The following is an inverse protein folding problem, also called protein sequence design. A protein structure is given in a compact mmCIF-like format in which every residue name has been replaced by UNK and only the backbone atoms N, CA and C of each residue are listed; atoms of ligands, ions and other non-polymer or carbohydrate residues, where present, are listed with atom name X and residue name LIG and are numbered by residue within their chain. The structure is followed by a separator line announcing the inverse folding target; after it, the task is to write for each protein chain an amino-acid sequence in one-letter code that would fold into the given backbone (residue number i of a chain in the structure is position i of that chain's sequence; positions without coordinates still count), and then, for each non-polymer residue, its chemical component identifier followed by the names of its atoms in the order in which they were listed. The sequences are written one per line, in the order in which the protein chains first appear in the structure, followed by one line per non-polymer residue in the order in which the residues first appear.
data_IF_600653293087
#
_entry.id   IF_600653293087
#
_cell.length_a   1.000
_cell.length_b   1.000
_cell.length_c   1.000
_cell.angle_alpha   90.00
_cell.angle_beta   90.00
_cell.angle_gamma   90.00
#
_symmetry.space_group_name_H-M   'P 1'
#
loop_
_entity.id
_entity.type
_entity.pdbx_description
1 polymer ?
#
# COMPACT_ATOMS: atom_id res chain seq x y z
N UNK A 1 -79.97 7.56 -35.33
CA UNK A 1 -78.53 7.94 -35.08
C UNK A 1 -77.36 7.07 -34.85
N UNK A 2 -76.28 6.78 -35.79
CA UNK A 2 -75.24 5.98 -35.61
C UNK A 2 -73.97 6.96 -35.23
N UNK A 3 -73.58 6.34 -34.21
CA UNK A 3 -72.83 6.71 -33.35
C UNK A 3 -71.49 5.66 -33.74
N UNK A 4 -70.57 6.45 -34.75
CA UNK A 4 -69.45 5.76 -35.43
C UNK A 4 -68.41 5.49 -34.09
N UNK A 5 -67.78 4.48 -33.68
CA UNK A 5 -66.69 3.99 -32.95
C UNK A 5 -65.47 4.23 -33.37
N UNK A 6 -64.10 5.01 -33.36
CA UNK A 6 -63.07 5.05 -34.00
C UNK A 6 -62.05 3.77 -33.78
N UNK A 7 -61.65 3.01 -33.65
CA UNK A 7 -61.03 2.01 -32.89
C UNK A 7 -58.83 2.75 -33.33
N UNK A 8 -58.73 2.61 -32.20
CA UNK A 8 -57.49 3.14 -32.42
C UNK A 8 -56.36 1.71 -32.30
N UNK A 9 -55.87 1.66 -33.07
CA UNK A 9 -54.72 0.45 -33.00
C UNK A 9 -53.53 1.01 -32.51
N UNK A 10 -53.10 0.21 -31.48
CA UNK A 10 -51.74 0.37 -30.85
C UNK A 10 -50.86 -0.43 -30.79
N UNK A 11 -49.67 -0.39 -31.93
CA UNK A 11 -48.76 -0.84 -32.43
C UNK A 11 -47.98 -0.68 -31.35
N UNK A 12 -47.64 -2.15 -30.78
CA UNK A 12 -46.57 -2.75 -29.75
C UNK A 12 -45.16 -2.37 -30.17
N UNK A 13 -44.56 -1.61 -30.01
CA UNK A 13 -43.32 -1.78 -30.17
C UNK A 13 -42.33 -2.82 -29.32
N UNK A 14 -41.57 -4.53 -30.11
CA UNK A 14 -41.14 -5.23 -29.38
C UNK A 14 -39.89 -4.51 -29.39
N UNK A 15 -39.49 -4.20 -27.86
CA UNK A 15 -38.03 -3.24 -27.70
C UNK A 15 -37.22 -4.59 -27.77
N UNK A 16 -35.75 -4.38 -28.57
CA UNK A 16 -35.17 -5.27 -28.80
C UNK A 16 -34.10 -5.38 -27.31
N UNK A 17 -33.54 -6.51 -26.91
CA UNK A 17 -32.91 -6.63 -25.57
C UNK A 17 -31.70 -5.12 -26.18
N UNK A 18 -31.14 -4.55 -25.11
CA UNK A 18 -30.15 -3.30 -24.95
C UNK A 18 -28.86 -4.68 -24.63
N UNK A 19 -28.41 -4.73 -25.59
CA UNK A 19 -26.64 -5.73 -24.88
C UNK A 19 -26.12 -4.60 -24.41
N UNK A 20 -25.54 -5.15 -22.80
CA UNK A 20 -25.05 -4.30 -22.18
C UNK A 20 -23.47 -4.24 -23.01
N UNK A 21 -22.70 -3.40 -22.97
CA UNK A 21 -21.96 -2.89 -23.83
C UNK A 21 -21.09 -3.46 -22.10
N UNK A 22 -19.86 -3.82 -22.56
CA UNK A 22 -19.03 -4.57 -21.42
C UNK A 22 -18.16 -3.28 -21.71
N UNK A 23 -18.25 -2.31 -21.07
CA UNK A 23 -17.20 -1.12 -20.97
C UNK A 23 -16.31 -1.46 -21.05
N UNK A 24 -15.55 -1.05 -21.87
CA UNK A 24 -14.11 -1.04 -22.80
C UNK A 24 -13.50 -0.43 -21.51
N UNK A 25 -12.61 -0.78 -20.22
CA UNK A 25 -12.38 -0.19 -19.05
C UNK A 25 -11.37 0.63 -20.04
N UNK A 26 -11.41 2.70 -19.22
CA UNK A 26 -10.44 3.24 -19.92
C UNK A 26 -9.54 3.19 -19.76
N UNK A 27 -8.43 3.51 -20.80
CA UNK A 27 -7.31 3.21 -21.05
C UNK A 27 -6.06 3.70 -19.83
N UNK A 28 -5.45 2.83 -18.91
CA UNK A 28 -4.48 3.71 -17.77
C UNK A 28 -4.39 5.02 -17.88
N UNK A 29 -4.93 5.90 -17.04
CA UNK A 29 -4.21 6.90 -17.26
C UNK A 29 -2.67 7.46 -16.94
N UNK A 30 -2.25 8.11 -18.44
CA UNK A 30 -1.55 8.41 -18.74
C UNK A 30 -0.61 9.39 -17.21
N UNK A 31 0.43 8.58 -16.44
CA UNK A 31 1.40 8.55 -15.59
C UNK A 31 1.88 10.15 -15.72
N UNK A 32 2.23 10.97 -14.93
CA UNK A 32 2.79 12.35 -14.99
C UNK A 32 3.91 11.72 -15.88
N UNK A 33 3.83 13.29 -16.49
CA UNK A 33 5.23 12.68 -17.54
C UNK A 33 6.36 12.49 -17.27
N UNK A 34 6.44 11.65 -17.45
CA UNK A 34 8.19 11.10 -17.02
C UNK A 34 9.40 12.65 -16.95
N UNK A 35 9.46 12.85 -15.95
CA UNK A 35 11.01 13.79 -16.06
C UNK A 35 12.39 12.40 -16.11
N UNK A 36 12.40 13.05 -17.33
CA UNK A 36 14.30 11.89 -17.67
C UNK A 36 15.32 12.90 -16.94
N UNK A 37 16.39 11.85 -16.64
CA UNK A 37 17.44 12.20 -15.84
C UNK A 37 18.73 11.58 -16.66
N UNK A 38 20.04 11.85 -16.59
CA UNK A 38 20.70 11.85 -17.19
C UNK A 38 21.30 10.02 -16.47
N UNK A 39 21.36 8.60 -16.73
CA UNK A 39 21.98 7.91 -16.26
C UNK A 39 23.81 7.99 -16.56
N UNK A 40 24.34 8.40 -15.64
CA UNK A 40 25.99 8.67 -15.80
C UNK A 40 26.67 7.31 -15.62
N UNK A 41 26.16 6.39 -15.57
CA UNK A 41 26.92 5.13 -15.97
C UNK A 41 26.62 4.45 -17.56
N UNK A 42 25.36 4.91 -17.90
CA UNK A 42 24.88 4.10 -18.98
C UNK A 42 24.74 5.18 -20.18
N UNK A 43 25.21 6.56 -19.82
CA UNK A 43 25.21 8.01 -20.80
C UNK A 43 23.92 7.66 -21.26
N UNK A 44 22.83 7.17 -21.24
CA UNK A 44 21.59 7.35 -21.56
C UNK A 44 21.05 8.57 -20.56
N UNK A 45 19.77 9.02 -21.47
CA UNK A 45 18.28 9.74 -20.73
C UNK A 45 17.49 8.46 -20.05
N UNK A 46 17.03 8.36 -18.96
CA UNK A 46 16.43 7.14 -18.84
C UNK A 46 15.06 8.17 -17.65
N UNK A 47 14.12 7.33 -17.10
CA UNK A 47 13.14 8.13 -16.20
C UNK A 47 13.69 8.66 -15.09
N UNK A 48 13.39 9.44 -14.17
CA UNK A 48 14.14 9.86 -13.24
C UNK A 48 13.71 8.43 -12.33
N UNK A 49 14.37 8.35 -10.98
CA UNK A 49 14.12 7.17 -10.06
C UNK A 49 12.82 8.02 -9.56
N UNK A 50 11.69 7.17 -9.39
CA UNK A 50 10.27 7.65 -8.85
C UNK A 50 10.36 7.78 -7.30
N UNK A 51 11.73 6.78 -6.49
CA UNK A 51 11.28 6.62 -5.19
C UNK A 51 11.30 7.36 -3.98
N UNK A 52 11.90 7.53 -3.48
CA UNK A 52 12.06 8.43 -1.98
C UNK A 52 11.49 9.79 -2.22
N UNK A 53 12.22 10.21 -3.06
CA UNK A 53 12.01 12.28 -3.01
C UNK A 53 10.54 12.27 -2.85
N UNK A 54 9.68 11.26 -3.83
CA UNK A 54 8.17 11.98 -4.58
C UNK A 54 7.56 11.48 -3.30
N UNK A 55 8.29 10.20 -2.35
CA UNK A 55 7.26 9.69 -1.39
C UNK A 55 7.50 10.89 -0.34
N UNK A 56 8.78 11.37 0.48
CA UNK A 56 9.09 12.07 1.47
C UNK A 56 8.50 13.49 1.25
N UNK A 57 7.85 13.70 -0.17
CA UNK A 57 7.17 15.17 -0.47
C UNK A 57 6.32 15.08 0.20
N UNK A 58 5.42 14.17 0.09
CA UNK A 58 4.14 14.03 0.93
C UNK A 58 3.76 14.19 2.30
N UNK A 59 5.01 13.81 2.76
CA UNK A 59 4.65 13.19 4.42
C UNK A 59 5.27 14.41 4.65
N UNK A 60 6.14 14.84 4.70
CA UNK A 60 6.69 16.60 4.54
C UNK A 60 5.68 17.52 4.50
N UNK A 61 4.43 17.69 3.21
CA UNK A 61 3.28 18.22 2.84
C UNK A 61 2.73 18.49 4.35
N UNK A 62 2.31 17.02 4.76
CA UNK A 62 1.64 16.62 6.09
C UNK A 62 2.49 17.36 6.96
N UNK A 63 3.45 17.24 7.50
CA UNK A 63 4.04 17.50 8.44
C UNK A 63 4.27 18.98 8.91
N UNK A 64 4.32 19.56 7.52
CA UNK A 64 4.46 21.24 7.97
C UNK A 64 2.92 21.16 8.05
N UNK A 65 2.15 20.83 7.58
CA UNK A 65 0.76 21.79 7.64
C UNK A 65 0.22 21.23 9.08
N UNK A 66 0.58 20.23 9.84
CA UNK A 66 -0.05 19.87 10.86
C UNK A 66 0.97 20.88 11.85
N UNK A 67 2.16 20.82 11.69
CA UNK A 67 2.76 22.13 12.76
C UNK A 67 2.62 23.41 12.14
N UNK A 68 1.93 23.73 11.69
CA UNK A 68 1.29 25.37 11.18
C UNK A 68 -0.10 25.32 11.37
N UNK A 69 -0.58 24.20 11.98
CA UNK A 69 -1.98 23.69 12.59
C UNK A 69 -2.97 24.15 11.14
N UNK A 70 -2.47 24.23 10.06
CA UNK A 70 -3.54 24.31 8.76
C UNK A 70 -3.99 23.36 8.38
N UNK A 71 -5.62 23.65 9.33
CA UNK A 71 -6.51 22.36 9.32
C UNK A 71 -6.64 22.14 8.23
N UNK A 72 -7.54 23.31 7.59
CA UNK A 72 -8.13 23.02 6.27
C UNK A 72 -6.56 22.24 4.93
N UNK A 73 -5.80 22.68 4.97
CA UNK A 73 -4.74 22.08 3.95
C UNK A 73 -4.83 20.54 4.65
N UNK A 74 -4.73 20.17 5.22
CA UNK A 74 -4.76 19.16 6.14
C UNK A 74 -5.85 17.64 5.36
N UNK A 75 -7.38 18.49 5.90
CA UNK A 75 -8.68 18.04 5.19
C UNK A 75 -8.55 18.16 3.65
N UNK A 76 -8.11 18.75 3.08
CA UNK A 76 -7.98 19.11 1.46
C UNK A 76 -6.73 17.94 1.11
N UNK A 77 -5.71 17.70 1.66
CA UNK A 77 -4.67 16.69 1.32
C UNK A 77 -5.57 15.41 1.52
N UNK A 78 -6.26 14.61 2.51
CA UNK A 78 -6.87 13.66 2.73
C UNK A 78 -7.72 13.60 2.10
N UNK A 79 -8.99 14.22 1.78
CA UNK A 79 -9.86 13.90 0.70
C UNK A 79 -9.34 13.58 -0.54
N UNK A 80 -8.54 14.53 -1.22
CA UNK A 80 -7.71 14.86 -2.39
C UNK A 80 -7.33 13.02 -2.74
N UNK A 81 -6.61 12.68 -1.73
CA UNK A 81 -6.12 11.15 -1.91
C UNK A 81 -6.63 10.00 -1.61
N UNK A 82 -7.67 10.76 -0.92
CA UNK A 82 -9.03 9.07 -0.72
C UNK A 82 -9.75 9.26 -2.22
N UNK A 83 -9.92 10.14 -2.66
CA UNK A 83 -11.12 10.20 -3.52
C UNK A 83 -10.46 9.63 -4.75
N UNK A 84 -9.46 10.76 -4.93
CA UNK A 84 -8.11 11.09 -6.07
C UNK A 84 -7.77 9.28 -6.39
N UNK A 85 -7.62 8.99 -5.81
CA UNK A 85 -7.09 7.86 -6.14
C UNK A 85 -5.28 8.11 -6.53
N UNK A 86 -4.78 8.95 -6.73
CA UNK A 86 -3.45 9.24 -6.69
C UNK A 86 -2.69 8.09 -6.41
N UNK A 87 -1.71 7.83 -7.72
CA UNK A 87 -1.10 6.57 -7.62
C UNK A 87 0.87 7.89 -7.53
N UNK A 88 1.74 6.49 -7.00
CA UNK A 88 3.24 6.80 -7.25
C UNK A 88 3.46 5.52 -8.76
N UNK A 89 4.70 6.06 -9.57
CA UNK A 89 4.60 5.24 -10.68
C UNK A 89 5.04 3.86 -9.87
N UNK A 90 5.62 3.31 -9.05
CA UNK A 90 5.43 2.42 -8.51
C UNK A 90 3.55 1.33 -8.26
N UNK A 91 2.56 2.02 -8.71
CA UNK A 91 1.11 1.81 -8.46
C UNK A 91 0.71 2.11 -7.26
N UNK A 92 1.91 1.84 -6.30
CA UNK A 92 1.23 2.80 -4.69
C UNK A 92 0.44 4.09 -4.84
N UNK A 93 -0.62 3.76 -3.92
CA UNK A 93 -1.99 5.03 -3.60
C UNK A 93 -0.81 6.21 -2.41
N UNK A 94 -0.76 7.60 -3.29
CA UNK A 94 -0.42 8.64 -2.38
C UNK A 94 -0.31 8.47 -1.26
N UNK A 95 -1.87 7.93 -0.66
CA UNK A 95 -2.85 8.38 0.36
C UNK A 95 -1.87 7.49 1.47
N UNK A 96 -0.93 6.49 1.38
CA UNK A 96 -0.15 6.30 2.49
C UNK A 96 0.70 7.24 3.15
N UNK A 97 0.91 8.56 2.74
CA UNK A 97 2.11 9.90 2.97
C UNK A 97 1.54 10.70 3.71
N UNK A 98 -0.17 10.20 3.62
CA UNK A 98 -0.98 11.12 5.21
C UNK A 98 -0.43 10.14 6.41
N UNK A 99 -1.03 9.16 6.02
CA UNK A 99 -0.58 8.21 7.70
C UNK A 99 1.02 8.49 7.92
N UNK A 100 1.46 8.24 7.42
CA UNK A 100 3.36 8.04 7.50
C UNK A 100 3.49 9.46 7.45
N UNK A 101 3.39 10.30 7.08
CA UNK A 101 3.67 11.71 7.60
C UNK A 101 3.18 12.19 9.04
N UNK A 102 1.71 11.47 9.04
CA UNK A 102 1.63 12.16 10.55
C UNK A 102 2.27 11.31 11.77
N UNK A 103 2.77 9.85 11.54
CA UNK A 103 3.27 8.81 12.30
C UNK A 103 4.57 9.42 12.55
N UNK A 104 5.29 9.86 11.16
CA UNK A 104 6.51 10.00 10.97
C UNK A 104 6.63 11.41 12.36
N UNK A 105 5.98 12.62 12.05
CA UNK A 105 6.05 13.93 12.63
C UNK A 105 5.64 13.53 14.42
N UNK A 106 4.70 12.87 14.83
CA UNK A 106 4.77 12.30 16.22
C UNK A 106 5.44 11.48 16.43
N UNK A 107 6.35 10.31 15.79
CA UNK A 107 7.66 9.73 16.45
C UNK A 107 8.48 10.82 16.81
N UNK A 108 8.80 11.98 15.80
CA UNK A 108 10.23 12.46 15.28
C UNK A 108 10.40 13.43 16.51
N UNK A 109 9.30 14.09 17.67
CA UNK A 109 9.50 15.70 18.49
C UNK A 109 9.33 15.05 19.71
N UNK A 110 8.89 13.47 20.10
CA UNK A 110 8.18 13.36 21.30
C UNK A 110 7.42 14.40 22.19
N UNK A 111 6.21 14.72 21.65
CA UNK A 111 5.91 16.43 22.01
C UNK A 111 4.51 15.71 21.80
N UNK A 112 4.15 14.38 22.77
CA UNK A 112 2.76 13.75 22.74
C UNK A 112 1.15 14.23 22.85
N UNK A 113 1.83 14.95 24.58
CA UNK A 113 0.76 16.18 24.87
C UNK A 113 -0.01 17.20 23.73
N UNK A 114 1.49 17.85 23.45
CA UNK A 114 0.72 19.14 22.48
C UNK A 114 0.35 18.69 21.18
N UNK A 115 0.70 17.46 20.60
CA UNK A 115 0.30 17.20 19.36
C UNK A 115 -1.08 16.31 19.10
N UNK A 116 -1.63 15.93 20.81
CA UNK A 116 -2.74 15.55 20.86
C UNK A 116 -4.02 17.11 21.07
N UNK A 117 -3.47 18.07 21.77
CA UNK A 117 -3.97 19.27 21.84
C UNK A 117 -4.45 19.87 20.94
N UNK A 118 -2.92 19.61 19.61
CA UNK A 118 -3.41 20.18 18.55
C UNK A 118 -4.26 19.46 17.48
N UNK A 119 -4.35 17.93 17.88
CA UNK A 119 -5.40 17.26 16.92
C UNK A 119 -6.85 17.78 17.80
N UNK A 120 -6.98 18.07 18.85
CA UNK A 120 -8.30 18.32 19.72
C UNK A 120 -8.74 19.40 19.11
N UNK A 121 -7.80 20.35 18.77
CA UNK A 121 -7.91 21.90 18.51
C UNK A 121 -8.58 21.57 17.13
N UNK A 122 -8.07 20.76 16.37
CA UNK A 122 -8.32 20.80 14.88
C UNK A 122 -9.72 19.71 14.97
N UNK A 123 -10.32 18.47 15.42
CA UNK A 123 -11.44 18.48 15.96
C UNK A 123 -12.66 19.68 16.54
N UNK A 124 -12.33 20.67 16.93
CA UNK A 124 -13.11 21.30 17.35
C UNK A 124 -13.28 22.84 16.15
N UNK A 125 -12.22 22.59 15.21
CA UNK A 125 -12.44 23.47 14.56
C UNK A 125 -12.83 23.07 13.32
N UNK A 126 -13.36 22.00 13.25
CA UNK A 126 -13.96 21.17 11.97
C UNK A 126 -14.65 20.15 12.30
N UNK A 127 -15.93 19.99 12.75
CA UNK A 127 -16.29 19.00 13.72
C UNK A 127 -17.01 18.16 12.56
N UNK A 128 -16.70 17.04 12.73
CA UNK A 128 -17.10 16.42 11.92
C UNK A 128 -15.67 15.69 10.73
N UNK A 129 -14.60 16.58 10.68
CA UNK A 129 -13.56 16.12 10.03
C UNK A 129 -13.28 14.66 10.17
N UNK A 130 -13.16 13.41 8.88
CA UNK A 130 -13.01 12.28 9.07
C UNK A 130 -11.14 12.41 9.03
N UNK A 131 -10.69 13.53 8.09
CA UNK A 131 -9.28 13.83 8.44
C UNK A 131 -8.53 13.67 10.42
N UNK A 132 -9.38 14.71 10.93
CA UNK A 132 -8.84 14.89 12.56
C UNK A 132 -9.20 13.47 13.26
N UNK A 133 -9.93 12.93 13.12
CA UNK A 133 -10.55 11.63 13.77
C UNK A 133 -9.51 10.47 13.23
N UNK A 134 -9.22 10.21 11.75
CA UNK A 134 -7.84 9.52 11.48
C UNK A 134 -6.57 10.23 12.08
N UNK A 135 -6.75 11.38 12.31
CA UNK A 135 -5.10 11.66 12.76
C UNK A 135 -5.43 10.94 14.38
N UNK A 136 -6.45 11.47 15.14
CA UNK A 136 -5.97 10.75 16.50
C UNK A 136 -6.06 9.30 16.64
N UNK A 137 -6.61 8.43 15.53
CA UNK A 137 -6.27 7.70 15.32
C UNK A 137 -4.77 6.59 15.33
N UNK A 138 -4.15 7.60 14.33
CA UNK A 138 -2.51 7.01 13.95
C UNK A 138 -2.04 7.73 15.09
N UNK A 139 -2.12 8.83 15.97
CA UNK A 139 -1.61 9.51 17.15
C UNK A 139 -1.46 8.10 18.19
N UNK A 140 -3.00 7.52 18.59
CA UNK A 140 -2.66 7.04 19.48
C UNK A 140 -1.79 5.02 19.14
N UNK A 141 -1.99 4.66 17.78
CA UNK A 141 -1.49 3.94 17.18
C UNK A 141 0.19 4.10 17.28
N UNK A 142 0.95 5.19 16.93
CA UNK A 142 2.06 5.67 17.00
C UNK A 142 2.26 5.63 18.40
N UNK A 143 1.44 5.97 19.03
CA UNK A 143 1.97 6.19 20.83
C UNK A 143 1.49 4.83 21.49
N UNK A 144 1.18 3.96 21.17
CA UNK A 144 0.81 2.47 21.46
C UNK A 144 2.49 1.84 21.34
N UNK A 145 2.83 1.88 19.98
CA UNK A 145 4.39 1.28 19.57
C UNK A 145 5.39 2.40 20.02
N UNK A 146 5.31 3.86 20.96
CA UNK A 146 6.20 4.40 21.31
C UNK A 146 6.37 3.30 23.43
N UNK A 147 5.51 3.03 23.62
CA UNK A 147 5.26 2.36 24.88
C UNK A 147 5.42 1.36 25.06
N UNK A 148 5.60 0.12 23.94
CA UNK A 148 6.16 -1.09 23.54
C UNK A 148 7.55 -1.28 23.53
N UNK A 149 7.75 -0.06 22.86
CA UNK A 149 9.14 -0.28 22.04
C UNK A 149 9.24 -1.23 20.71
N UNK A 150 10.62 -1.29 20.45
CA UNK A 150 10.73 -2.32 18.70
C UNK A 150 11.70 -3.27 19.37
N UNK A 151 11.84 -3.50 20.64
CA UNK A 151 12.66 -5.18 20.94
C UNK A 151 11.68 -6.35 21.13
N UNK A 152 12.07 -7.44 20.76
CA UNK A 152 11.25 -8.66 21.22
C UNK A 152 10.72 -8.76 22.04
N UNK A 153 9.44 -9.33 21.71
CA UNK A 153 8.20 -9.03 22.72
C UNK A 153 8.77 -9.53 24.13
N UNK A 154 9.52 -10.60 24.53
CA UNK A 154 9.92 -11.00 25.58
C UNK A 154 10.69 -10.08 26.54
N UNK A 155 10.98 -8.91 25.94
CA UNK A 155 11.98 -7.86 26.42
C UNK A 155 11.11 -6.32 27.00
N UNK A 156 9.92 -6.37 26.41
CA UNK A 156 8.55 -5.42 26.96
C UNK A 156 8.50 -5.68 28.54
N UNK A 157 8.53 -4.29 29.02
CA UNK A 157 8.08 -4.56 30.83
C UNK A 157 6.17 -4.78 30.45
N UNK A 158 5.98 -5.12 31.57
CA UNK A 158 4.53 -5.34 31.47
C UNK A 158 3.54 -3.70 31.43
N UNK A 159 4.17 -2.62 31.82
CA UNK A 159 3.65 -1.66 31.93
C UNK A 159 3.67 -1.02 30.17
N UNK A 160 4.65 -1.94 29.85
CA UNK A 160 4.87 -1.27 28.18
C UNK A 160 3.79 -1.86 27.25
N UNK A 161 3.32 -3.16 27.69
CA UNK A 161 2.49 -3.97 27.24
C UNK A 161 0.76 -2.95 27.69
N UNK A 162 0.86 -3.18 29.31
CA UNK A 162 -0.85 -2.40 29.10
C UNK A 162 -0.95 -0.94 28.88
N UNK A 163 0.22 0.06 28.22
CA UNK A 163 0.21 1.37 27.90
C UNK A 163 -0.22 0.85 26.31
N UNK A 164 0.41 -0.11 25.55
CA UNK A 164 0.19 -0.49 24.44
C UNK A 164 -1.28 -1.35 24.29
N UNK A 165 -1.66 -1.98 24.65
CA UNK A 165 -2.70 -2.45 24.46
C UNK A 165 -3.91 -0.88 25.03
N UNK A 166 -4.23 -0.75 26.40
CA UNK A 166 -4.74 0.77 26.35
C UNK A 166 -4.44 2.15 25.05
N UNK A 167 -3.98 2.41 24.35
CA UNK A 167 -3.49 3.21 23.44
C UNK A 167 -3.90 2.28 22.19
N UNK A 168 -3.67 1.01 21.99
CA UNK A 168 -4.45 0.74 21.00
C UNK A 168 -6.20 0.58 20.82
N UNK A 169 -6.65 0.37 21.70
CA UNK A 169 -8.03 0.74 22.15
C UNK A 169 -8.79 1.71 21.89
N UNK A 170 -7.80 2.77 22.26
CA UNK A 170 -7.82 4.25 21.84
C UNK A 170 -7.97 5.00 20.53
N UNK A 171 -7.12 3.80 19.62
CA UNK A 171 -6.71 4.18 18.21
C UNK A 171 -8.77 3.51 17.19
N UNK A 172 -8.64 2.29 17.97
CA UNK A 172 -9.14 1.29 17.48
C UNK A 172 -11.01 2.66 17.82
N UNK A 173 -11.38 3.11 18.57
CA UNK A 173 -12.16 3.31 19.45
C UNK A 173 -12.76 5.26 18.16
N UNK A 174 -11.19 5.63 18.17
CA UNK A 174 -11.22 6.87 16.95
C UNK A 174 -11.54 6.37 15.61
N UNK A 175 -11.19 5.18 15.44
CA UNK A 175 -11.24 4.49 13.61
C UNK A 175 -13.08 3.91 13.40
N UNK A 176 -13.43 3.80 14.64
CA UNK A 176 -15.31 3.23 14.89
C UNK A 176 -16.09 4.62 14.61
N UNK A 177 -15.82 5.36 15.23
CA UNK A 177 -16.19 7.24 15.30
C UNK A 177 -16.11 8.20 14.13
N UNK A 178 -15.22 7.29 12.85
CA UNK A 178 -15.18 8.10 11.51
C UNK A 178 -16.66 7.83 11.19
N UNK A 179 -17.09 8.86 10.64
CA UNK A 179 -18.81 9.16 9.58
C UNK A 179 -18.62 7.91 8.91
N UNK A 180 -19.91 7.52 8.94
CA UNK A 180 -19.88 6.63 7.85
C UNK A 180 -19.97 7.25 6.15
N UNK A 181 -20.83 8.40 6.17
CA UNK A 181 -20.48 9.23 4.96
C UNK A 181 -19.14 9.64 4.46
N UNK A 182 -18.36 9.70 5.62
CA UNK A 182 -16.84 9.66 5.94
C UNK A 182 -15.81 8.84 5.27
N UNK A 183 -16.76 7.46 5.01
CA UNK A 183 -16.20 6.07 4.75
C UNK A 183 -16.06 6.01 2.85
N UNK A 184 -15.46 6.91 2.50
CA UNK A 184 -15.11 6.92 1.12
C UNK A 184 -13.22 6.72 1.01
N UNK A 185 -12.85 6.94 2.18
CA UNK A 185 -11.05 6.41 2.56
C UNK A 185 -11.32 4.98 3.03
N UNK A 186 -9.54 4.58 2.47
CA UNK A 186 -9.53 2.66 2.65
C UNK A 186 -8.75 2.99 3.42
N UNK A 187 -7.74 4.19 3.96
CA UNK A 187 -6.83 4.34 5.06
C UNK A 187 -7.20 3.88 6.32
N UNK A 188 -8.20 4.49 6.61
CA UNK A 188 -8.87 4.04 8.31
C UNK A 188 -9.02 2.51 8.25
N UNK A 189 -9.66 1.50 7.74
CA UNK A 189 -10.02 0.51 7.68
C UNK A 189 -8.38 -0.06 7.65
N UNK A 190 -7.47 0.05 6.46
CA UNK A 190 -6.33 -0.48 6.50
C UNK A 190 -6.01 -0.36 8.10
N UNK A 191 -6.08 0.88 8.57
CA UNK A 191 -4.80 0.84 10.21
C UNK A 191 -5.81 0.55 11.12
N UNK A 192 -7.28 -0.04 10.82
CA UNK A 192 -7.88 -0.81 11.76
C UNK A 192 -7.63 -2.37 12.22
N UNK A 193 -7.12 -2.44 10.43
CA UNK A 193 -6.89 -4.14 10.32
C UNK A 193 -5.66 -4.21 11.25
N UNK A 194 -4.49 -3.43 11.07
CA UNK A 194 -3.06 -2.93 11.65
C UNK A 194 -3.48 -3.27 13.48
N UNK A 195 -4.37 -2.42 13.93
CA UNK A 195 -4.57 -2.37 14.89
C UNK A 195 -5.05 -3.27 15.88
N UNK A 196 -6.07 -4.15 14.93
CA UNK A 196 -6.78 -5.55 15.67
C UNK A 196 -5.82 -6.44 15.48
N UNK A 197 -5.09 -6.60 14.53
CA UNK A 197 -3.87 -7.36 14.39
C UNK A 197 -3.22 -7.76 15.79
N UNK A 198 -2.68 -6.08 16.42
CA UNK A 198 -2.03 -5.53 17.39
C UNK A 198 -2.66 -6.13 18.37
N UNK A 199 -3.79 -5.77 18.71
CA UNK A 199 -4.71 -6.46 20.05
C UNK A 199 -4.90 -8.24 19.63
N UNK A 200 -4.64 -8.38 19.49
CA UNK A 200 -4.89 -10.05 19.32
C UNK A 200 -6.30 -10.60 19.06
N UNK A 201 -7.12 -9.96 17.89
CA UNK A 201 -8.56 -9.92 17.44
C UNK A 201 -8.40 -11.15 17.08
N UNK A 202 -9.45 -11.56 16.43
CA UNK A 202 -9.66 -13.10 16.03
C UNK A 202 -9.87 -13.15 14.86
N UNK A 203 -9.38 -14.04 14.63
CA UNK A 203 -9.73 -14.03 12.46
C UNK A 203 -10.93 -14.15 12.06
N UNK A 204 -12.15 -14.37 12.30
CA UNK A 204 -13.75 -13.79 12.06
C UNK A 204 -14.13 -12.27 12.26
N UNK A 205 -13.36 -11.70 13.30
CA UNK A 205 -13.37 -10.15 13.46
C UNK A 205 -12.45 -9.29 12.40
N UNK A 206 -11.08 -10.07 12.03
CA UNK A 206 -10.01 -9.57 11.23
C UNK A 206 -10.90 -9.76 9.61
N UNK A 207 -11.34 -10.67 9.16
CA UNK A 207 -11.95 -11.64 7.89
C UNK A 207 -13.33 -10.10 7.52
N UNK A 208 -14.13 -9.98 8.62
CA UNK A 208 -15.50 -9.15 8.72
C UNK A 208 -14.71 -7.94 8.22
N UNK A 209 -13.91 -7.33 8.41
CA UNK A 209 -13.27 -5.17 8.13
C UNK A 209 -12.61 -5.73 7.27
N UNK A 210 -12.15 -6.90 6.91
CA UNK A 210 -11.01 -7.00 5.80
C UNK A 210 -12.18 -6.91 4.37
N UNK A 211 -13.22 -7.98 4.10
CA UNK A 211 -13.95 -7.92 3.30
C UNK A 211 -14.41 -6.80 2.89
N UNK A 212 -15.28 -6.11 3.67
CA UNK A 212 -16.06 -4.66 4.08
C UNK A 212 -14.87 -4.05 2.98
N UNK A 213 -14.02 -3.93 3.75
CA UNK A 213 -12.78 -2.79 3.07
C UNK A 213 -12.16 -2.67 1.50
N UNK A 214 -12.14 -4.04 1.43
CA UNK A 214 -12.30 -4.93 -0.14
C UNK A 214 -12.83 -5.02 -1.04
N UNK A 215 -14.13 -5.22 -0.46
CA UNK A 215 -15.15 -4.79 -1.62
C UNK A 215 -15.51 -3.53 -1.81
N UNK A 216 -15.45 -2.58 -0.88
CA UNK A 216 -15.34 -1.08 -1.33
C UNK A 216 -14.29 -0.56 -2.14
N UNK A 217 -13.06 -0.98 -1.79
CA UNK A 217 -11.85 -0.47 -1.99
C UNK A 217 -10.80 -1.65 -2.56
N UNK A 218 -11.14 -2.07 -3.53
CA UNK A 218 -10.60 -3.71 -4.07
C UNK A 218 -9.22 -2.93 -4.39
N UNK A 219 -9.10 -1.78 -5.31
CA UNK A 219 -7.49 -1.46 -5.66
C UNK A 219 -6.74 -0.95 -4.49
N UNK A 220 -6.84 -0.49 -3.03
CA UNK A 220 -5.82 0.14 -2.27
C UNK A 220 -4.92 -0.87 -1.77
N UNK A 221 -4.14 -1.02 -1.97
CA UNK A 221 -2.91 -2.43 -1.33
C UNK A 221 -2.51 -2.17 0.15
N UNK A 222 -2.93 -1.18 0.45
CA UNK A 222 -2.71 -0.91 2.30
C UNK A 222 -3.56 -2.25 2.99
N UNK A 223 -4.83 -1.93 2.30
CA UNK A 223 -5.69 -2.95 3.32
C UNK A 223 -5.24 -4.52 3.27
N UNK A 224 -4.55 -4.98 1.81
CA UNK A 224 -3.75 -6.32 1.91
C UNK A 224 -2.73 -6.06 2.65
N UNK A 225 -1.96 -5.26 2.90
CA UNK A 225 -0.52 -5.42 3.51
C UNK A 225 -0.72 -5.10 4.86
N UNK A 226 -1.79 -4.87 5.20
CA UNK A 226 -2.45 -4.55 7.22
C UNK A 226 -3.08 -6.38 7.32
N UNK A 227 -3.41 -6.73 6.50
CA UNK A 227 -4.08 -7.94 6.36
C UNK A 227 -3.46 -9.60 6.59
N UNK A 228 -1.66 -9.15 5.45
CA UNK A 228 -0.83 -9.71 5.30
C UNK A 228 0.03 -10.09 6.85
N UNK A 229 0.13 -8.89 7.25
CA UNK A 229 0.63 -9.09 8.48
C UNK A 229 0.02 -9.58 9.60
N UNK A 230 -1.11 -9.81 9.08
CA UNK A 230 -1.66 -10.82 10.36
C UNK A 230 -1.32 -12.07 10.24
N UNK A 231 -1.00 -12.46 9.27
CA UNK A 231 -0.46 -14.10 8.58
C UNK A 231 1.17 -13.69 9.01
N UNK A 232 1.98 -13.03 9.62
CA UNK A 232 3.13 -13.62 9.73
C UNK A 232 3.67 -13.97 10.60
N UNK A 233 4.87 -14.83 11.31
CA UNK A 233 4.89 -15.43 12.49
C UNK A 233 5.23 -14.61 13.81
N UNK A 234 5.14 -13.83 13.70
CA UNK A 234 5.74 -12.73 14.91
C UNK A 234 4.15 -12.38 15.55
N UNK A 235 2.99 -12.13 14.44
CA UNK A 235 1.72 -11.40 15.03
C UNK A 235 0.65 -13.55 15.24
N UNK A 236 1.13 -14.69 14.86
CA UNK A 236 1.03 -15.85 15.26
C UNK A 236 0.43 -17.04 14.23
N UNK A 237 0.66 -15.73 12.54
CA UNK A 237 0.47 -16.59 11.17
C UNK A 237 1.74 -17.53 11.47
N UNK A 238 1.87 -18.05 10.47
CA UNK A 238 2.90 -19.08 9.59
C UNK A 238 3.01 -18.91 7.94
N UNK A 239 3.77 -19.66 7.91
CA UNK A 239 4.52 -19.56 6.56
C UNK A 239 3.52 -20.27 5.63
N UNK A 240 2.47 -21.20 5.60
CA UNK A 240 1.56 -21.75 5.02
C UNK A 240 0.34 -20.77 4.78
N UNK A 241 0.19 -20.40 5.85
CA UNK A 241 -1.49 -18.89 5.82
C UNK A 241 -1.00 -18.15 5.61
N UNK A 242 0.45 -17.58 5.15
CA UNK A 242 1.04 -16.73 4.51
C UNK A 242 0.98 -16.43 3.15
N UNK A 243 1.46 -17.63 2.64
CA UNK A 243 1.35 -18.34 0.94
C UNK A 243 0.10 -18.34 0.38
N UNK A 244 -0.84 -18.75 1.40
CA UNK A 244 -2.08 -19.23 0.96
C UNK A 244 -2.67 -17.60 0.94
N UNK A 245 -2.93 -16.86 1.72
CA UNK A 245 -2.98 -15.39 1.83
C UNK A 245 -2.88 -14.54 0.52
N UNK A 246 -1.30 -14.92 0.69
CA UNK A 246 -0.60 -14.22 -0.78
C UNK A 246 -1.51 -14.90 -2.45
N UNK A 247 -1.49 -15.77 -2.28
CA UNK A 247 -2.63 -16.49 -3.66
C UNK A 247 -4.03 -15.86 -3.45
N UNK A 248 -4.59 -16.24 -2.55
CA UNK A 248 -5.78 -15.68 -2.77
C UNK A 248 -6.32 -13.80 -3.15
N UNK A 249 -4.58 -13.28 -2.87
CA UNK A 249 -4.71 -11.91 -3.05
C UNK A 249 -4.51 -12.00 -4.43
N UNK A 250 -3.12 -12.12 -4.79
CA UNK A 250 -3.23 -12.42 -6.35
C UNK A 250 -4.62 -12.99 -7.30
N UNK A 251 -5.23 -13.44 -6.91
CA UNK A 251 -6.38 -13.92 -7.66
C UNK A 251 -7.62 -13.03 -7.68
N UNK A 252 -7.73 -12.28 -6.49
CA UNK A 252 -8.70 -11.21 -5.92
C UNK A 252 -8.55 -9.91 -6.85
N UNK A 253 -7.12 -9.57 -6.95
CA UNK A 253 -6.88 -8.81 -7.85
C UNK A 253 -5.91 -8.68 -9.60
N UNK A 254 -6.45 -9.87 -9.96
CA UNK A 254 -5.98 -10.32 -11.22
C UNK A 254 -6.21 -9.65 -11.92
N UNK A 255 -7.25 -9.17 -12.04
CA UNK A 255 -8.47 -8.15 -13.29
C UNK A 255 -7.36 -6.65 -13.40
N UNK A 256 -6.64 -5.96 -12.39
CA UNK A 256 -5.81 -4.30 -12.28
C UNK A 256 -4.46 -4.88 -11.93
N UNK A 257 -3.90 -6.08 -11.14
CA UNK A 257 -2.62 -5.92 -10.68
C UNK A 257 -1.80 -7.62 -11.53
N UNK A 258 -2.80 -8.09 -12.17
CA UNK A 258 -2.17 -9.78 -12.83
C UNK A 258 -1.52 -10.93 -10.87
N UNK A 259 -0.37 -11.20 -11.55
CA UNK A 259 0.18 -11.22 -10.56
C UNK A 259 0.94 -10.48 -9.67
N UNK A 260 0.72 -9.03 -9.55
CA UNK A 260 1.82 -8.65 -9.18
C UNK A 260 1.11 -8.09 -7.69
N UNK A 261 0.33 -8.27 -6.88
CA UNK A 261 -0.09 -8.35 -5.73
C UNK A 261 0.91 -9.86 -5.34
N UNK A 262 1.04 -10.60 -5.63
CA UNK A 262 1.69 -11.59 -5.35
C UNK A 262 3.53 -11.11 -4.54
N UNK A 263 3.98 -10.80 -5.28
CA UNK A 263 5.10 -10.01 -5.80
C UNK A 263 5.30 -8.93 -4.50
N UNK A 264 4.01 -8.43 -4.28
CA UNK A 264 3.96 -6.89 -2.64
C UNK A 264 3.73 -7.64 -1.76
N UNK A 265 2.94 -8.34 -1.83
CA UNK A 265 2.54 -9.70 -0.22
C UNK A 265 4.32 -9.98 0.26
N UNK A 266 5.01 -10.82 -0.76
CA UNK A 266 6.54 -11.05 -0.31
C UNK A 266 7.59 -10.28 -0.32
N UNK A 267 6.85 -9.02 -1.01
CA UNK A 267 8.03 -7.85 -0.67
C UNK A 267 8.13 -7.13 1.19
N UNK A 268 6.77 -7.03 1.61
CA UNK A 268 6.52 -6.71 3.28
C UNK A 268 7.38 -7.65 3.83
N UNK A 269 7.45 -9.04 3.12
CA UNK A 269 8.56 -9.81 4.41
C UNK A 269 9.98 -9.62 4.22
N UNK A 270 10.37 -9.04 2.87
CA UNK A 270 11.66 -9.26 2.50
C UNK A 270 12.80 -7.77 2.59
N UNK A 271 11.79 -6.81 3.17
CA UNK A 271 12.66 -5.75 3.85
C UNK A 271 12.66 -5.97 4.69
N UNK A 272 11.85 -7.40 5.65
CA UNK A 272 12.95 -7.06 7.28
C UNK A 272 13.44 -8.15 7.49
N UNK A 273 13.70 -9.51 6.56
CA UNK A 273 14.45 -10.63 7.16
C UNK A 273 14.79 -11.36 5.60
N UNK A 274 14.63 -10.68 5.23
CA UNK A 274 14.97 -11.46 3.54
C UNK A 274 14.00 -12.88 3.44
N UNK A 275 13.49 -13.26 1.42
CA UNK A 275 13.10 -14.42 1.39
C UNK A 275 13.54 -15.26 1.22
N UNK A 276 13.66 -16.41 2.23
CA UNK A 276 13.95 -18.14 2.12
C UNK A 276 13.71 -18.41 1.06
N UNK A 277 14.56 -17.91 -0.10
CA UNK A 277 14.06 -19.15 -1.08
C UNK A 277 14.67 -20.57 -1.00
N UNK A 278 13.78 -21.40 -1.04
CA UNK A 278 14.03 -22.36 -0.88
C UNK A 278 13.14 -23.34 -2.58
N UNK A 279 14.08 -24.14 -3.46
CA UNK A 279 13.69 -24.76 -4.32
C UNK A 279 12.91 -26.04 -3.69
N UNK A 280 12.30 -26.54 -2.75
CA UNK A 280 11.55 -27.11 -2.45
C UNK A 280 10.25 -26.46 -3.24
N UNK A 281 9.17 -27.39 -3.60
CA UNK A 281 8.17 -27.04 -4.76
C UNK A 281 7.44 -26.87 -3.61
N UNK A 282 7.29 -27.11 -2.18
CA UNK A 282 5.96 -26.93 -1.24
C UNK A 282 6.25 -25.56 0.05
N UNK A 283 7.65 -25.20 -0.29
CA UNK A 283 7.80 -23.71 -0.08
C UNK A 283 7.47 -23.34 -0.18
N UNK A 284 6.99 -21.66 0.57
CA UNK A 284 7.03 -19.95 -0.10
C UNK A 284 7.90 -19.33 0.11
N UNK A 285 8.55 -18.33 -0.67
CA UNK A 285 7.57 -18.09 -1.75
C UNK A 285 8.24 -19.23 -3.32
N UNK A 286 7.11 -19.24 -4.01
CA UNK A 286 7.49 -19.70 -5.40
C UNK A 286 8.32 -18.76 -6.25
N UNK A 287 9.36 -18.83 -6.71
CA UNK A 287 9.91 -17.97 -7.23
C UNK A 287 8.95 -17.88 -8.63
N UNK A 288 8.97 -18.85 -9.62
CA UNK A 288 7.93 -19.03 -10.87
C UNK A 288 6.62 -17.42 -10.43
N UNK A 289 6.04 -17.78 -9.35
CA UNK A 289 4.91 -16.36 -9.02
C UNK A 289 5.58 -15.38 -8.71
N UNK A 290 6.71 -15.49 -7.93
CA UNK A 290 7.39 -14.13 -7.78
C UNK A 290 7.73 -13.25 -9.41
N UNK A 291 8.28 -14.13 -9.82
CA UNK A 291 8.92 -13.67 -11.28
C UNK A 291 7.60 -13.42 -12.35
N UNK A 292 6.73 -13.81 -12.12
CA UNK A 292 5.33 -13.08 -12.64
C UNK A 292 4.88 -12.05 -12.27
N UNK A 293 5.05 -12.06 -11.11
CA UNK A 293 4.14 -11.04 -10.68
C UNK A 293 5.36 -9.39 -10.57
N UNK A 294 6.78 -9.82 -11.03
CA UNK A 294 7.11 -8.90 -10.83
C UNK A 294 7.31 -8.63 -12.55
N UNK A 295 6.90 -9.03 -13.27
CA UNK A 295 6.76 -9.12 -14.64
C UNK A 295 5.23 -8.44 -14.66
N UNK A 296 4.64 -9.01 -14.04
CA UNK A 296 2.77 -7.92 -14.27
C UNK A 296 3.63 -6.52 -13.74
N UNK A 297 4.22 -6.32 -12.76
CA UNK A 297 4.58 -5.00 -12.44
C UNK A 297 5.27 -4.15 -13.09
N UNK A 298 6.29 -5.02 -13.80
CA UNK A 298 7.11 -4.21 -14.61
C UNK A 298 6.30 -3.94 -16.02
N UNK A 299 5.00 -4.44 -16.62
CA UNK A 299 4.33 -4.34 -17.72
C UNK A 299 3.38 -2.83 -17.23
N UNK A 300 2.68 -3.21 -16.57
CA UNK A 300 1.49 -2.44 -15.04
C UNK A 300 2.30 -1.12 -15.49
N UNK A 301 3.66 -1.06 -14.79
CA UNK A 301 4.39 0.36 -13.96
C UNK A 301 6.05 0.15 -14.73
N UNK A 302 6.15 0.55 -15.81
CA UNK A 302 7.45 0.26 -16.27
C UNK A 302 8.68 1.82 -15.93
N UNK A 303 7.84 2.35 -15.99
CA UNK A 303 9.18 3.77 -15.15
C UNK A 303 9.28 3.40 -13.83
N UNK A 304 8.61 2.71 -12.99
CA UNK A 304 9.56 2.64 -11.96
C UNK A 304 10.44 1.57 -11.63
N UNK A 305 11.19 2.52 -11.27
CA UNK A 305 12.78 2.21 -10.50
C UNK A 305 12.47 1.20 -9.24
N UNK A 306 12.01 1.64 -8.76
CA UNK A 306 11.56 0.55 -7.43
C UNK A 306 10.94 -0.23 -7.67
N UNK A 307 10.09 -0.37 -8.00
CA UNK A 307 9.74 -2.32 -8.79
C UNK A 307 10.97 -2.77 -9.62
N UNK A 308 11.34 -2.09 -10.29
CA UNK A 308 12.57 -2.70 -11.17
C UNK A 308 13.40 -3.18 -9.99
N UNK A 309 14.00 -2.67 -9.05
CA UNK A 309 15.16 -2.76 -8.20
C UNK A 309 14.36 -4.17 -7.29
N UNK A 310 13.34 -4.11 -6.85
CA UNK A 310 12.71 -5.19 -6.21
C UNK A 310 12.77 -6.23 -6.64
N UNK A 311 12.18 -6.05 -8.18
CA UNK A 311 12.61 -7.47 -9.07
C UNK A 311 13.90 -7.82 -9.60
N UNK A 312 15.44 -6.91 -8.94
CA UNK A 312 16.83 -7.48 -9.12
C UNK A 312 17.14 -7.84 -8.09
N UNK A 313 16.67 -7.44 -6.90
CA UNK A 313 16.72 -7.92 -5.47
C UNK A 313 16.27 -9.53 -5.89
N UNK A 314 15.00 -9.62 -6.02
CA UNK A 314 14.75 -10.94 -5.60
C UNK A 314 15.14 -12.01 -6.82
N UNK A 315 15.85 -11.26 -8.18
CA UNK A 315 16.32 -12.29 -8.90
C UNK A 315 18.27 -12.33 -8.40
N UNK A 316 18.36 -11.74 -7.56
CA UNK A 316 19.43 -11.59 -7.32
C UNK A 316 19.64 -13.23 -6.25
N UNK A 317 18.84 -13.25 -5.42
CA UNK A 317 18.49 -14.21 -4.97
C UNK A 317 18.03 -15.84 -5.73
N UNK A 318 18.07 -15.84 -6.70
CA UNK A 318 17.26 -16.73 -7.16
C UNK A 318 18.81 -17.28 -8.04
N UNK A 319 18.41 -18.23 -8.66
CA UNK A 319 19.32 -18.99 -9.48
C UNK A 319 19.48 -18.41 -10.98
N UNK A 320 18.21 -17.22 -11.58
CA UNK A 320 18.29 -17.08 -12.64
C UNK A 320 19.47 -15.76 -12.64
N UNK A 321 20.62 -16.33 -13.54
CA UNK A 321 21.69 -14.91 -13.21
C UNK A 321 21.65 -14.33 -14.67
N UNK A 322 20.71 -14.66 -15.91
CA UNK A 322 20.24 -14.00 -16.80
C UNK A 322 19.75 -13.02 -16.88
N UNK A 323 18.61 -13.45 -15.67
CA UNK A 323 17.74 -12.34 -15.52
C UNK A 323 18.02 -11.29 -14.69
N UNK A 324 19.14 -12.00 -13.91
CA UNK A 324 19.49 -10.74 -12.58
C UNK A 324 20.70 -9.36 -13.20
N UNK A 325 21.33 -9.89 -14.58
CA UNK A 325 22.36 -9.65 -14.90
C UNK A 325 21.46 -8.65 -16.17
N UNK A 326 20.38 -8.77 -16.44
CA UNK A 326 19.39 -7.82 -17.70
C UNK A 326 19.05 -6.93 -16.83
N UNK A 327 18.56 -7.38 -15.49
CA UNK A 327 17.61 -6.11 -14.59
C UNK A 327 18.86 -5.61 -14.17
N UNK A 328 19.22 -5.37 -13.91
CA UNK A 328 20.95 -4.89 -13.38
C UNK A 328 21.65 -4.06 -14.01
N UNK A 329 21.56 -3.88 -15.44
CA UNK A 329 21.84 -3.40 -16.37
C UNK A 329 20.50 -1.86 -15.84
N UNK A 330 19.32 -2.24 -16.23
CA UNK A 330 18.51 -1.67 -16.05
C UNK A 330 18.51 -0.13 -15.27
N UNK A 331 18.92 -0.59 -13.95
CA UNK A 331 19.03 0.43 -12.56
C UNK A 331 20.34 0.42 -12.57
N UNK A 332 21.54 0.39 -13.67
CA UNK A 332 22.56 0.96 -13.16
C UNK A 332 22.98 2.21 -13.47
N UNK A 333 23.51 2.79 -12.68
CA UNK A 333 23.41 4.90 -11.92
C UNK A 333 21.77 5.17 -10.82
N UNK A 334 21.24 4.28 -10.48
CA UNK A 334 19.91 4.16 -9.88
C UNK A 334 20.67 3.34 -8.63
N UNK A 335 21.60 2.79 -8.26
CA UNK A 335 21.24 1.65 -7.36
C UNK A 335 20.75 2.09 -5.99
N UNK A 336 20.88 3.29 -5.60
CA UNK A 336 20.33 3.64 -4.13
C UNK A 336 18.81 4.06 -4.30
N UNK A 337 18.26 4.40 -5.76
CA UNK A 337 16.73 4.44 -6.17
C UNK A 337 15.96 2.94 -6.13
N UNK A 338 16.91 2.38 -6.48
CA UNK A 338 16.29 0.85 -6.42
C UNK A 338 15.61 0.01 -5.32
N UNK A 339 16.68 0.62 -4.55
CA UNK A 339 15.95 0.16 -3.24
C UNK A 339 16.11 -1.30 -2.99
N UNK A 340 17.24 -2.14 -3.56
CA UNK A 340 17.80 -3.47 -3.36
C UNK A 340 17.71 -3.88 -1.89
N UNK A 341 17.31 -4.86 -1.30
CA UNK A 341 17.24 -5.70 0.33
C UNK A 341 19.05 -6.21 0.33
N UNK A 342 19.37 -7.13 -1.19
CA UNK A 342 20.53 -7.04 -0.62
C UNK A 342 21.99 -5.89 -1.41
N UNK A 343 23.03 -6.15 -0.69
CA UNK A 343 23.97 -4.91 -1.45
C UNK A 343 24.23 -5.50 -2.46
N UNK A 344 24.14 -3.96 -3.63
CA UNK A 344 24.33 -4.59 -4.84
C UNK A 344 25.86 -4.98 -5.70
N UNK A 345 26.61 -4.81 -4.86
CA UNK A 345 28.23 -5.41 -4.94
C UNK A 345 28.40 -6.90 -4.55
N UNK A 346 27.39 -7.31 -3.48
CA UNK A 346 27.13 -8.80 -3.23
C UNK A 346 26.75 -9.51 -4.19
N UNK A 347 25.34 -9.12 -4.72
CA UNK A 347 24.60 -9.16 -6.33
C UNK A 347 25.72 -9.39 -7.28
N UNK A 348 25.97 -8.34 -7.68
CA UNK A 348 27.13 -8.50 -8.65
C UNK A 348 28.40 -9.66 -8.96
N UNK A 349 28.65 -9.92 -7.47
CA UNK A 349 29.73 -10.60 -7.34
C UNK A 349 29.07 -12.25 -7.82
N UNK A 350 28.01 -12.85 -7.01
CA UNK A 350 27.05 -13.80 -7.19
C UNK A 350 27.16 -14.05 -8.54
N UNK A 351 26.37 -12.99 -9.49
CA UNK A 351 26.09 -13.35 -10.76
C UNK A 351 26.73 -12.95 -11.90
N UNK A 352 28.22 -12.26 -11.33
CA UNK A 352 29.32 -12.00 -12.50
C UNK A 352 29.01 -11.14 -13.50
N UNK A 353 28.14 -9.86 -12.83
CA UNK A 353 27.93 -8.94 -13.93
C UNK A 353 28.79 -7.74 -13.51
N UNK A 354 28.93 -6.71 -14.30
CA UNK A 354 30.21 -5.61 -14.41
C UNK A 354 29.63 -4.82 -15.57
N UNK A 355 29.59 -3.30 -15.15
CA UNK A 355 29.43 -2.68 -15.94
C UNK A 355 30.23 -2.04 -17.42
N UNK A 356 31.49 -3.12 -17.55
CA UNK A 356 32.05 -2.58 -18.50
C UNK A 356 32.32 -3.87 -20.02
N UNK A 357 31.18 -4.41 -19.96
CA UNK A 357 31.36 -5.74 -20.75
C UNK A 357 30.17 -5.38 -21.59
N UNK A 358 29.92 -4.45 -22.27
CA UNK A 358 29.55 -5.16 -23.89
C UNK A 358 30.44 -4.18 -25.21
#
# INVERSE_FOLDING_TARGET
MLTRVTFIAVTAAIGMPVQAQIGVSAPPMAGPALVTCTNMVLQQQVPCPDSSMFFFEGQARVQASFNARDFSKLDALYNQWCTGKDRFPDGRWKLSQYEEGLSGNFSAWNRWANDLDVIKSWQKSSPGSAAAIFAEAVYWHTYAWKARGTGYASTVAKEGWELFRERLGKADAALVSIPVTAAECPAPSALRLSVLTELGADEEQLASVYEAAVHKHPEYHGIYFAMARHYQPKWGGNALQYESFANRVAEQTKGFEGMGMYARIYWLVDDNHGIPFTNAPQQAPSWKKLKAGYEDLMRLYPSSIHNLGKFAGVACRSTDSELYRKLRTKIAGYEQSADMVDPVDVCDRRHHWSATKE
#
